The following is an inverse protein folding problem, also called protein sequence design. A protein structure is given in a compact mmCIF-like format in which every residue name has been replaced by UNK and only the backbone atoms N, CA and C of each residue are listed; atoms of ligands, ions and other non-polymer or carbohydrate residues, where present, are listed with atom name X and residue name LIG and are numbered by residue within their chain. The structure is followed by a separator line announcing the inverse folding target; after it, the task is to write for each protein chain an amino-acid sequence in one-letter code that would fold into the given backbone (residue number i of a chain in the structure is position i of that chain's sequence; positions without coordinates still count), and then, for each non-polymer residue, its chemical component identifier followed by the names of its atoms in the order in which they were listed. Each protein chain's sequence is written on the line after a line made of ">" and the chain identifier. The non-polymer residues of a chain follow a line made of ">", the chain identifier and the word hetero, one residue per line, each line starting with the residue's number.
data_IF_083284712988
#
_entry.id   IF_083284712988
#
_cell.length_a   1.000
_cell.length_b   1.000
_cell.length_c   1.000
_cell.angle_alpha   90.00
_cell.angle_beta   90.00
_cell.angle_gamma   90.00
#
_symmetry.space_group_name_H-M   'P 1'
#
loop_
_entity.id
_entity.type
_entity.pdbx_description
1 polymer ?
#
# COMPACT_ATOMS: atom_id res chain seq x y z
N UNK A 1 -1.44 -7.16 -3.82
CA UNK A 1 -1.69 -8.60 -3.40
C UNK A 1 -0.37 -9.34 -3.09
N UNK A 2 0.20 -9.71 -1.74
CA UNK A 2 1.18 -10.43 -1.64
C UNK A 2 0.67 -11.88 -1.68
N UNK A 3 1.52 -12.99 -1.65
CA UNK A 3 1.16 -13.96 -1.85
C UNK A 3 0.47 -14.75 -1.09
N UNK A 4 -0.34 -14.32 -0.19
CA UNK A 4 -1.30 -14.72 0.92
C UNK A 4 -2.63 -14.38 1.10
N UNK A 5 -3.01 -12.75 0.86
CA UNK A 5 -4.38 -12.50 0.34
C UNK A 5 -4.45 -11.09 0.28
N UNK A 6 -5.23 -10.66 -0.12
CA UNK A 6 -5.74 -8.93 -0.18
C UNK A 6 -5.70 -8.62 0.87
N UNK A 7 -5.64 -7.22 1.07
CA UNK A 7 -5.56 -6.36 2.28
C UNK A 7 -6.56 -4.85 1.86
N UNK A 8 -7.00 -4.61 2.44
CA UNK A 8 -7.50 -2.67 2.11
C UNK A 8 -6.82 -2.11 3.07
N UNK A 9 -6.10 -0.82 2.47
CA UNK A 9 -4.67 0.18 3.03
C UNK A 9 -5.63 1.94 2.98
N UNK A 10 -5.97 2.37 3.82
CA UNK A 10 -6.38 3.56 4.01
C UNK A 10 -5.19 4.79 3.94
N UNK A 11 -5.02 5.80 2.81
CA UNK A 11 -3.66 6.25 2.58
C UNK A 11 -4.39 8.08 2.95
N UNK A 12 -4.27 8.73 3.63
CA UNK A 12 -4.58 10.45 3.98
C UNK A 12 -3.87 10.95 3.40
N UNK A 13 -4.42 12.41 2.84
CA UNK A 13 -3.53 13.02 2.06
C UNK A 13 -2.23 13.49 2.36
N UNK A 14 -1.82 13.79 3.38
CA UNK A 14 -0.51 13.99 4.17
C UNK A 14 0.33 12.71 3.26
N UNK A 15 0.17 11.53 3.51
CA UNK A 15 1.13 10.38 2.97
C UNK A 15 0.72 10.50 1.80
N UNK A 16 -0.32 10.31 1.40
CA UNK A 16 -0.93 10.38 -0.58
C UNK A 16 0.59 11.93 -1.29
N UNK A 17 0.36 12.78 -0.86
CA UNK A 17 1.48 14.15 -0.93
C UNK A 17 2.66 13.46 -0.80
N UNK A 18 3.40 12.90 0.18
CA UNK A 18 4.74 12.55 0.00
C UNK A 18 4.82 11.62 -1.59
N UNK A 19 3.93 10.80 -1.49
CA UNK A 19 4.26 9.69 -2.63
C UNK A 19 4.10 10.16 -3.72
N UNK A 20 3.21 10.58 -4.22
CA UNK A 20 2.85 11.67 -5.64
C UNK A 20 3.58 12.83 -5.92
N UNK A 21 4.15 13.64 -4.89
CA UNK A 21 4.37 14.92 -4.82
C UNK A 21 3.62 15.97 -5.41
N UNK A 22 2.02 15.74 -4.93
CA UNK A 22 0.45 16.46 -5.65
C UNK A 22 -0.17 16.26 -4.33
N UNK A 23 -0.84 17.24 -4.02
CA UNK A 23 -2.31 16.73 -3.46
C UNK A 23 -3.20 16.11 -4.19
N UNK A 24 -4.32 15.51 -3.11
CA UNK A 24 -5.15 14.93 -3.50
C UNK A 24 -5.89 15.58 -4.26
N UNK A 25 -6.21 16.91 -3.87
CA UNK A 25 -7.01 17.79 -4.29
C UNK A 25 -7.01 18.25 -5.81
N UNK A 26 -5.77 18.15 -6.22
CA UNK A 26 -5.05 18.70 -7.31
C UNK A 26 -4.59 17.33 -8.45
N UNK A 27 -4.45 16.49 -7.92
CA UNK A 27 -4.58 15.00 -8.43
C UNK A 27 -5.98 14.64 -9.36
N UNK A 28 -7.25 15.00 -8.43
CA UNK A 28 -8.44 14.87 -9.11
C UNK A 28 -9.22 15.31 -9.88
N UNK A 29 -8.65 17.06 -10.01
CA UNK A 29 -8.78 18.62 -10.40
C UNK A 29 -8.61 18.01 -11.81
N UNK A 30 -6.59 17.50 -11.87
CA UNK A 30 -5.88 17.39 -12.89
C UNK A 30 -6.93 15.80 -13.78
N UNK A 31 -7.68 15.14 -13.47
CA UNK A 31 -8.37 13.48 -13.98
C UNK A 31 -9.78 14.04 -14.60
N UNK A 32 -10.23 14.93 -13.84
CA UNK A 32 -11.50 15.53 -14.69
C UNK A 32 -10.97 16.29 -15.22
N UNK A 33 -10.08 17.19 -15.37
CA UNK A 33 -9.71 18.00 -16.38
C UNK A 33 -9.96 17.23 -17.85
N UNK A 34 -8.68 16.00 -17.75
CA UNK A 34 -8.55 15.26 -18.82
C UNK A 34 -9.33 14.03 -19.14
N UNK A 35 -10.49 13.68 -18.33
CA UNK A 35 -10.60 12.32 -18.29
C UNK A 35 -12.55 12.55 -18.58
N UNK A 36 -12.61 13.54 -17.47
CA UNK A 36 -14.17 13.91 -16.87
C UNK A 36 -14.33 13.47 -15.84
N UNK A 37 -16.05 13.23 -15.29
CA UNK A 37 -16.32 12.69 -13.90
C UNK A 37 -16.09 11.64 -14.11
N UNK A 38 -15.56 10.62 -13.25
CA UNK A 38 -15.02 9.41 -12.68
C UNK A 38 -13.50 9.14 -13.43
N UNK A 39 -13.25 9.31 -13.70
CA UNK A 39 -11.51 9.36 -14.36
C UNK A 39 -10.88 9.16 -13.01
N UNK A 40 -9.79 8.30 -12.75
CA UNK A 40 -8.98 7.59 -12.28
C UNK A 40 -7.93 8.44 -12.33
N UNK A 41 -6.67 9.32 -11.64
CA UNK A 41 -5.65 9.91 -11.75
C UNK A 41 -4.71 8.99 -12.11
N UNK A 42 -3.78 9.43 -13.39
CA UNK A 42 -2.77 8.63 -14.05
C UNK A 42 -1.82 8.24 -12.86
N UNK A 43 -1.50 9.40 -11.54
CA UNK A 43 -0.73 8.73 -10.16
C UNK A 43 -0.90 7.17 -9.80
N UNK A 44 -2.36 6.99 -9.80
CA UNK A 44 -3.00 5.98 -9.02
C UNK A 44 -3.05 4.78 -9.75
N UNK A 45 -3.11 4.95 -11.57
CA UNK A 45 -2.50 4.24 -11.97
C UNK A 45 -1.27 3.37 -12.11
N UNK A 46 -0.70 4.21 -12.27
CA UNK A 46 0.63 4.27 -11.91
C UNK A 46 1.22 2.99 -10.70
N UNK A 47 0.53 3.00 -9.57
CA UNK A 47 0.88 2.32 -8.69
C UNK A 47 0.28 0.50 -8.89
N UNK A 48 -0.07 0.31 -9.74
CA UNK A 48 -0.70 -1.16 -10.23
C UNK A 48 0.47 -1.89 -11.07
N UNK A 49 0.84 -2.90 -10.17
CA UNK A 49 1.83 -4.06 -10.80
C UNK A 49 3.26 -3.30 -9.77
N UNK A 50 2.95 -2.54 -9.43
CA UNK A 50 3.86 -1.96 -8.36
C UNK A 50 4.37 -2.42 -7.06
N UNK A 51 5.51 -2.52 -6.49
CA UNK A 51 6.13 -3.50 -4.99
C UNK A 51 6.14 -1.93 -4.62
N UNK A 52 5.79 -1.80 -3.05
CA UNK A 52 6.01 -0.92 -2.30
C UNK A 52 5.78 -1.41 -0.92
N UNK A 53 6.51 -0.75 0.64
CA UNK A 53 6.53 -1.13 1.30
C UNK A 53 5.90 -0.20 2.16
N UNK A 54 4.84 -0.58 3.32
CA UNK A 54 4.52 0.23 3.99
C UNK A 54 4.61 -0.21 5.52
N UNK A 55 4.45 0.99 6.14
CA UNK A 55 4.37 0.83 7.47
C UNK A 55 2.40 1.08 8.19
N UNK A 56 2.09 0.56 8.63
CA UNK A 56 0.69 0.20 8.57
C UNK A 56 0.38 0.24 10.32
N UNK A 57 -0.90 0.60 10.86
CA UNK A 57 -1.21 0.94 11.92
C UNK A 57 -2.21 -0.78 12.04
N UNK A 58 -1.98 -1.62 13.02
CA UNK A 58 -2.72 -2.43 13.52
C UNK A 58 -3.75 -2.44 14.31
N UNK A 59 -4.07 -1.64 15.02
CA UNK A 59 -4.91 -1.45 15.80
C UNK A 59 -6.26 -1.78 15.28
N UNK A 60 -6.92 -2.59 16.01
CA UNK A 60 -8.42 -2.58 15.26
C UNK A 60 -9.17 -1.54 15.47
N UNK A 61 -10.30 -1.08 14.43
CA UNK A 61 -11.19 -0.66 14.41
C UNK A 61 -12.27 -1.31 13.82
N UNK A 62 -12.51 -2.23 14.80
CA UNK A 62 -12.92 -3.45 14.29
C UNK A 62 -14.76 -2.83 14.49
N UNK A 63 -15.34 -2.56 13.05
CA UNK A 63 -16.90 -2.45 12.68
C UNK A 63 -17.02 -3.65 11.76
N UNK A 64 -17.49 -4.57 12.82
CA UNK A 64 -18.28 -5.61 12.12
C UNK A 64 -18.82 -6.09 11.15
N UNK A 65 -19.34 -4.40 10.50
CA UNK A 65 -19.82 -4.48 9.13
C UNK A 65 -19.14 -4.52 8.32
N UNK A 66 -17.99 -3.68 8.39
CA UNK A 66 -16.57 -3.44 7.05
C UNK A 66 -15.69 -4.51 7.34
N UNK A 67 -15.36 -4.76 5.89
CA UNK A 67 -13.96 -5.11 5.48
C UNK A 67 -12.60 -4.58 6.60
N UNK A 68 -11.00 -5.21 7.06
CA UNK A 68 -10.47 -4.64 7.83
C UNK A 68 -9.85 -3.85 7.13
N UNK A 69 -9.80 -2.57 7.33
CA UNK A 69 -8.40 -1.59 6.76
C UNK A 69 -7.61 -1.12 7.89
N UNK A 70 -5.86 -0.95 7.10
CA UNK A 70 -5.49 -0.30 7.48
C UNK A 70 -4.96 1.16 7.60
N UNK A 71 -4.55 1.44 8.58
CA UNK A 71 -4.06 2.67 7.96
C UNK A 71 -2.95 3.14 7.57
N UNK A 72 -2.32 3.51 6.54
CA UNK A 72 -0.77 3.80 6.49
C UNK A 72 0.12 4.91 6.88
N UNK A 73 0.61 4.54 7.58
CA UNK A 73 1.58 5.93 8.38
C UNK A 73 2.71 6.54 7.96
N UNK A 74 3.29 5.72 7.08
CA UNK A 74 4.56 5.53 6.06
C UNK A 74 5.03 4.62 4.95
N UNK A 75 5.14 5.50 4.07
CA UNK A 75 5.21 4.25 2.52
C UNK A 75 6.82 4.75 2.14
N UNK A 76 7.24 3.72 1.30
CA UNK A 76 8.88 3.78 1.45
C UNK A 76 8.54 3.08 0.22
N UNK A 77 9.28 3.69 -0.90
CA UNK A 77 9.56 3.15 -3.24
C UNK A 77 10.91 3.05 -3.46
N UNK A 78 12.10 2.71 -2.09
CA UNK A 78 13.37 2.83 -2.46
C UNK A 78 13.77 1.10 -2.85
N UNK A 79 13.69 1.03 -3.81
CA UNK A 79 13.81 -0.21 -4.25
C UNK A 79 15.16 -1.16 -3.53
N UNK A 80 15.96 -0.56 -3.26
CA UNK A 80 16.89 -1.66 -2.71
C UNK A 80 16.32 -1.88 -1.17
N UNK A 81 15.95 -0.90 -0.48
CA UNK A 81 15.29 -1.32 0.94
C UNK A 81 14.11 -1.98 1.22
N UNK A 82 13.34 -2.12 0.03
CA UNK A 82 12.56 -3.29 -0.50
C UNK A 82 12.43 -4.50 -0.82
N UNK A 83 13.99 -4.53 -1.97
CA UNK A 83 14.77 -5.85 -1.76
C UNK A 83 15.55 -5.99 -0.61
N UNK A 84 16.10 -5.79 0.08
CA UNK A 84 16.51 -6.09 0.97
C UNK A 84 15.07 -6.87 2.43
N UNK A 85 14.19 -5.93 2.68
CA UNK A 85 13.06 -6.37 3.34
C UNK A 85 11.97 -8.08 2.70
N UNK A 86 12.36 -7.60 1.75
CA UNK A 86 12.01 -8.97 0.84
C UNK A 86 12.90 -10.10 1.06
N UNK A 87 14.38 -9.84 1.14
CA UNK A 87 15.09 -10.90 1.19
C UNK A 87 15.10 -11.69 2.65
N UNK A 88 15.05 -10.31 3.85
CA UNK A 88 14.92 -11.06 5.20
C UNK A 88 13.90 -11.76 5.27
N UNK A 89 12.33 -11.30 5.14
CA UNK A 89 11.07 -11.94 5.49
C UNK A 89 11.22 -13.41 4.52
N UNK A 90 11.71 -13.88 3.33
CA UNK A 90 11.51 -14.76 2.48
C UNK A 90 12.61 -15.76 3.21
N UNK A 91 13.67 -15.41 4.43
CA UNK A 91 14.91 -16.49 5.23
C UNK A 91 13.43 -16.60 6.03
N UNK A 92 13.01 -15.44 6.93
CA UNK A 92 11.99 -15.73 8.16
C UNK A 92 10.92 -16.70 7.65
N UNK A 93 9.78 -16.30 6.79
CA UNK A 93 9.36 -17.52 6.66
C UNK A 93 9.80 -19.04 5.94
N UNK A 94 10.91 -19.23 5.73
CA UNK A 94 12.04 -20.15 5.07
C UNK A 94 12.05 -20.84 6.93
N UNK A 95 12.48 -19.91 7.95
CA UNK A 95 12.58 -20.60 9.05
C UNK A 95 11.04 -21.16 9.68
N UNK A 96 10.64 -20.26 9.60
CA UNK A 96 9.03 -20.88 10.19
C UNK A 96 8.53 -21.85 9.54
N UNK A 97 8.38 -22.29 8.37
CA UNK A 97 7.79 -23.36 7.83
C UNK A 97 8.67 -24.48 8.00
N UNK A 98 10.01 -24.15 8.14
CA UNK A 98 10.73 -25.47 9.20
C UNK A 98 10.78 -26.08 10.83
N UNK A 99 9.74 -25.00 10.98
CA UNK A 99 9.57 -25.39 12.56
C UNK A 99 8.22 -25.59 12.79
N UNK A 100 7.91 -25.90 11.89
CA UNK A 100 6.23 -26.27 12.25
C UNK A 100 6.23 -27.98 11.49
N UNK A 101 7.16 -28.75 10.92
CA UNK A 101 7.08 -29.98 10.37
C UNK A 101 7.63 -30.34 11.68
N UNK A 102 7.33 -30.78 13.08
CA UNK A 102 7.50 -31.50 13.89
C UNK A 102 6.66 -32.31 14.51
#
# INVERSE_FOLDING_TARGET
>A
MDNTDSASFVIFDKDASSLFNLSCADMIDAAQRNGGAGAVPDQIARLVENTLLFKVETKPSTNQRFEQTFRVRKICTDHTIIKEFKAKWDNEEAVISKTTNV
#
